data_IF_029602695404
#
_entry.id   IF_029602695404
#
_cell.length_a   1.000
_cell.length_b   1.000
_cell.length_c   1.000
_cell.angle_alpha   90.00
_cell.angle_beta   90.00
_cell.angle_gamma   90.00
#
_symmetry.space_group_name_H-M   'P 1'
#
loop_
_entity.id
_entity.type
_entity.pdbx_description
1 polymer ?
#
# COMPACT_ATOMS: atom_id res chain seq x y z
N UNK A 1 10.49 -15.32 -14.96
CA UNK A 1 9.71 -16.49 -15.48
C UNK A 1 8.85 -16.91 -14.66
N UNK A 2 7.94 -16.92 -14.23
CA UNK A 2 7.20 -17.71 -13.08
C UNK A 2 7.18 -19.58 -13.51
N UNK A 3 7.54 -19.79 -12.28
CA UNK A 3 7.54 -21.03 -11.91
C UNK A 3 7.05 -22.02 -12.41
N UNK A 4 7.46 -22.97 -13.61
CA UNK A 4 7.53 -23.70 -14.24
C UNK A 4 6.51 -25.04 -13.90
N UNK A 5 6.62 -25.08 -12.65
CA UNK A 5 5.84 -26.31 -11.97
C UNK A 5 4.46 -25.86 -11.58
N UNK A 6 4.61 -24.47 -11.16
CA UNK A 6 3.17 -23.40 -10.51
C UNK A 6 2.56 -23.39 -11.86
N UNK A 7 2.65 -23.34 -13.08
CA UNK A 7 2.19 -22.64 -14.32
C UNK A 7 1.66 -23.78 -14.43
N UNK A 8 2.08 -25.32 -14.78
CA UNK A 8 1.79 -26.98 -14.63
C UNK A 8 0.78 -27.30 -14.38
N UNK A 9 0.50 -26.72 -12.73
CA UNK A 9 0.02 -26.65 -11.56
C UNK A 9 -1.95 -26.07 -12.00
N UNK A 10 -1.53 -25.04 -12.27
CA UNK A 10 -2.37 -23.99 -12.30
C UNK A 10 -3.27 -24.07 -13.70
N UNK A 11 -2.63 -24.63 -14.75
CA UNK A 11 -2.95 -24.90 -16.17
C UNK A 11 -4.12 -26.03 -15.60
N UNK A 12 -3.66 -27.41 -15.26
CA UNK A 12 -4.44 -28.61 -14.66
C UNK A 12 -5.33 -28.04 -14.02
N UNK A 13 -6.04 -27.26 -13.19
CA UNK A 13 -6.60 -26.38 -12.46
C UNK A 13 -7.66 -26.23 -13.07
N UNK A 14 -7.15 -25.10 -14.07
CA UNK A 14 -8.12 -24.64 -15.23
C UNK A 14 -8.82 -25.34 -15.40
N UNK A 15 -8.19 -26.35 -16.75
CA UNK A 15 -8.58 -27.42 -17.27
C UNK A 15 -9.48 -28.20 -16.67
N UNK A 16 -9.31 -28.68 -14.97
CA UNK A 16 -9.97 -29.19 -14.16
C UNK A 16 -11.77 -28.61 -14.07
N UNK A 17 -11.66 -27.21 -13.53
CA UNK A 17 -12.52 -26.53 -13.60
C UNK A 17 -13.45 -26.01 -14.91
N UNK A 18 -12.90 -25.98 -15.98
CA UNK A 18 -13.63 -25.72 -16.98
C UNK A 18 -14.10 -26.90 -17.43
N UNK A 19 -13.63 -28.02 -17.27
CA UNK A 19 -14.39 -29.69 -17.96
C UNK A 19 -14.99 -29.41 -16.99
N UNK A 20 -15.73 -29.39 -15.57
CA UNK A 20 -16.53 -29.34 -14.81
C UNK A 20 -17.74 -28.38 -15.17
N UNK A 21 -17.26 -26.80 -15.50
CA UNK A 21 -18.18 -26.56 -16.21
C UNK A 21 -19.15 -26.77 -16.89
N UNK A 22 -18.49 -26.95 -18.23
CA UNK A 22 -19.27 -27.62 -19.55
C UNK A 22 -19.96 -29.00 -19.32
N UNK A 23 -18.95 -30.02 -18.01
CA UNK A 23 -20.31 -31.49 -18.13
C UNK A 23 -21.45 -30.94 -17.22
N UNK A 24 -21.17 -29.62 -16.39
CA UNK A 24 -22.91 -29.35 -16.15
C UNK A 24 -23.79 -28.51 -16.61
N UNK A 25 -23.00 -27.90 -18.29
CA UNK A 25 -23.79 -27.54 -18.91
C UNK A 25 -24.67 -28.32 -20.05
N UNK A 26 -23.63 -29.11 -20.03
CA UNK A 26 -24.29 -30.39 -20.97
C UNK A 26 -25.09 -31.20 -20.18
N UNK A 27 -24.75 -31.54 -19.06
CA UNK A 27 -25.85 -32.23 -18.37
C UNK A 27 -27.33 -31.35 -18.58
N UNK A 28 -27.22 -30.10 -18.25
CA UNK A 28 -28.46 -29.22 -18.15
C UNK A 28 -29.11 -29.36 -19.26
N UNK A 29 -28.64 -29.10 -20.60
CA UNK A 29 -28.75 -28.76 -21.97
C UNK A 29 -29.56 -30.32 -22.53
N UNK A 30 -28.64 -31.09 -22.38
CA UNK A 30 -29.10 -32.52 -22.46
C UNK A 30 -30.56 -32.88 -21.73
N UNK A 31 -30.42 -32.91 -20.53
CA UNK A 31 -32.11 -32.76 -19.59
C UNK A 31 -32.84 -31.94 -19.92
N UNK A 32 -33.04 -30.83 -20.46
CA UNK A 32 -33.82 -29.63 -20.99
C UNK A 32 -34.05 -30.01 -22.25
N UNK A 33 -33.42 -30.53 -22.96
CA UNK A 33 -33.67 -31.32 -24.74
C UNK A 33 -34.42 -32.21 -24.46
N UNK A 34 -33.93 -33.47 -23.77
CA UNK A 34 -34.62 -34.45 -23.68
C UNK A 34 -36.32 -34.44 -22.77
N UNK A 35 -36.49 -33.47 -21.95
CA UNK A 35 -37.72 -32.91 -21.48
C UNK A 35 -38.80 -32.28 -22.41
N UNK A 36 -38.17 -31.19 -23.31
CA UNK A 36 -38.94 -29.96 -23.90
C UNK A 36 -38.69 -30.71 -25.55
N UNK A 37 -38.26 -31.48 -25.87
CA UNK A 37 -38.66 -32.27 -27.35
C UNK A 37 -39.97 -33.12 -26.84
N UNK A 38 -41.08 -32.69 -27.28
CA UNK A 38 -42.71 -33.15 -27.41
C UNK A 38 -42.46 -34.21 -28.44
N UNK A 39 -43.13 -35.01 -28.29
CA UNK A 39 -43.18 -36.53 -29.23
C UNK A 39 -44.44 -36.18 -29.97
N UNK A 40 -44.41 -34.89 -30.51
CA UNK A 40 -44.99 -34.04 -31.11
C UNK A 40 -44.41 -33.37 -32.46
N UNK A 41 -43.41 -34.03 -33.66
CA UNK A 41 -43.19 -33.69 -34.88
C UNK A 41 -41.60 -32.52 -34.46
N UNK A 42 -40.57 -32.91 -35.56
CA UNK A 42 -39.45 -32.23 -34.88
C UNK A 42 -39.42 -31.28 -35.83
N UNK A 43 -39.83 -29.92 -34.68
CA UNK A 43 -39.27 -28.43 -35.21
C UNK A 43 -38.40 -28.02 -35.08
N UNK A 44 -37.96 -27.37 -36.17
CA UNK A 44 -36.51 -25.62 -35.93
C UNK A 44 -36.47 -25.89 -34.53
N UNK A 45 -37.00 -25.69 -33.44
CA UNK A 45 -36.99 -24.92 -32.53
C UNK A 45 -35.96 -26.22 -32.06
N UNK A 46 -36.04 -27.36 -31.94
CA UNK A 46 -35.86 -28.82 -31.16
C UNK A 46 -34.98 -29.14 -31.79
N UNK A 47 -33.98 -28.92 -33.29
CA UNK A 47 -33.15 -29.01 -33.70
C UNK A 47 -32.15 -27.99 -33.36
N UNK A 48 -31.87 -26.55 -33.27
CA UNK A 48 -31.39 -25.40 -32.11
C UNK A 48 -30.99 -26.09 -30.85
N UNK A 49 -31.91 -26.73 -29.82
CA UNK A 49 -31.75 -27.17 -28.69
C UNK A 49 -30.72 -28.63 -28.46
N UNK A 50 -31.17 -29.65 -29.79
CA UNK A 50 -30.43 -30.67 -29.84
C UNK A 50 -29.40 -30.32 -30.10
N UNK A 51 -28.87 -29.58 -31.65
CA UNK A 51 -27.68 -28.85 -31.64
C UNK A 51 -26.79 -28.33 -30.46
N UNK A 52 -27.73 -27.48 -29.63
CA UNK A 52 -26.85 -27.24 -28.54
C UNK A 52 -26.61 -27.86 -27.32
N UNK A 53 -27.28 -28.75 -27.53
CA UNK A 53 -27.09 -30.23 -26.10
C UNK A 53 -25.85 -30.62 -26.93
N UNK A 54 -25.63 -31.14 -28.41
CA UNK A 54 -24.65 -32.18 -28.78
C UNK A 54 -23.49 -31.70 -28.47
N UNK A 55 -23.52 -29.30 -29.19
CA UNK A 55 -22.43 -28.92 -28.51
C UNK A 55 -21.61 -28.73 -27.40
N UNK A 56 -22.49 -28.87 -26.74
CA UNK A 56 -22.11 -29.02 -25.30
C UNK A 56 -21.15 -30.12 -25.00
N UNK A 57 -22.04 -31.21 -25.22
CA UNK A 57 -21.74 -32.50 -24.94
C UNK A 57 -19.98 -33.01 -25.59
N UNK A 58 -20.01 -32.15 -26.89
CA UNK A 58 -18.71 -32.82 -27.62
C UNK A 58 -17.59 -31.58 -27.35
N UNK A 59 -17.90 -30.61 -26.61
CA UNK A 59 -16.88 -29.54 -25.81
C UNK A 59 -16.13 -30.36 -24.80
N UNK A 60 -17.42 -30.60 -23.63
CA UNK A 60 -16.75 -30.85 -22.72
C UNK A 60 -16.21 -32.68 -22.57
N UNK A 61 -16.67 -33.40 -23.69
CA UNK A 61 -15.69 -34.82 -23.64
C UNK A 61 -13.73 -34.03 -24.13
N UNK A 62 -13.92 -33.02 -25.12
CA UNK A 62 -12.42 -32.74 -25.52
C UNK A 62 -11.95 -31.73 -24.09
N UNK A 63 -12.94 -31.14 -23.26
CA UNK A 63 -11.90 -30.37 -22.51
C UNK A 63 -11.47 -31.23 -21.34
N UNK A 64 -12.21 -32.57 -21.26
CA UNK A 64 -11.91 -33.88 -20.83
C UNK A 64 -10.45 -34.66 -21.13
N UNK A 65 -10.44 -34.65 -22.53
CA UNK A 65 -9.41 -35.25 -23.40
C UNK A 65 -8.17 -34.25 -23.01
N UNK A 66 -8.27 -33.19 -23.33
CA UNK A 66 -6.95 -32.05 -22.60
C UNK A 66 -6.28 -31.76 -21.54
N UNK A 67 -7.40 -32.37 -20.90
CA UNK A 67 -7.06 -32.45 -19.06
C UNK A 67 -6.46 -34.31 -18.78
N UNK A 68 -6.67 -34.90 -19.55
CA UNK A 68 -5.85 -36.21 -19.91
C UNK A 68 -4.90 -36.22 -20.16
N UNK A 69 -4.58 -35.53 -21.19
CA UNK A 69 -3.16 -35.31 -21.71
C UNK A 69 -2.12 -34.67 -21.34
N UNK A 70 -2.59 -33.48 -20.64
CA UNK A 70 -1.69 -32.44 -19.60
C UNK A 70 -1.34 -33.17 -18.79
N UNK A 71 -2.53 -34.12 -18.09
CA UNK A 71 -2.41 -34.88 -17.29
C UNK A 71 -1.06 -36.04 -17.32
N UNK A 72 -1.02 -36.40 -18.21
CA UNK A 72 0.25 -37.82 -18.86
C UNK A 72 1.22 -37.03 -19.19
N UNK A 73 1.36 -35.73 -19.10
CA UNK A 73 3.03 -35.07 -19.30
C UNK A 73 3.39 -35.33 -17.56
N UNK A 74 4.45 -35.71 -17.78
CA UNK A 74 5.11 -35.81 -16.19
C UNK A 74 5.18 -34.03 -16.11
N UNK A 75 5.32 -34.29 -14.94
CA UNK A 75 5.20 -32.56 -13.59
C UNK A 75 6.74 -31.89 -13.71
N UNK A 76 6.79 -31.04 -14.38
CA UNK A 76 8.38 -30.12 -14.24
C UNK A 76 9.06 -30.49 -12.67
N UNK A 77 10.53 -30.65 -12.96
CA UNK A 77 10.86 -31.32 -11.92
C UNK A 77 10.79 -30.05 -10.77
N UNK A 78 10.82 -30.06 -9.02
CA UNK A 78 10.72 -29.16 -8.49
C UNK A 78 11.89 -28.48 -8.42
N UNK A 79 12.18 -26.94 -8.57
CA UNK A 79 13.38 -25.99 -8.49
C UNK A 79 13.26 -26.71 -6.83
N UNK A 80 15.20 -26.34 -6.50
CA UNK A 80 15.37 -26.81 -5.30
C UNK A 80 15.41 -25.23 -4.53
N UNK A 81 14.85 -25.00 -3.13
CA UNK A 81 14.40 -23.59 -2.63
C UNK A 81 15.60 -23.60 -2.40
N UNK A 82 16.68 -23.28 -2.29
CA UNK A 82 18.07 -22.97 -2.55
C UNK A 82 18.17 -21.90 -3.77
N UNK A 83 17.93 -22.19 -5.18
CA UNK A 83 17.77 -21.49 -6.24
C UNK A 83 16.27 -20.93 -6.65
N UNK A 84 15.38 -21.20 -5.96
CA UNK A 84 14.26 -20.08 -6.00
C UNK A 84 14.70 -19.01 -5.31
N UNK A 85 14.99 -19.53 -3.63
CA UNK A 85 15.69 -18.03 -3.07
C UNK A 85 16.36 -16.71 -3.91
N UNK A 86 17.61 -17.81 -4.47
CA UNK A 86 18.97 -16.84 -5.37
C UNK A 86 18.03 -16.25 -6.68
N UNK A 87 17.21 -16.96 -7.40
CA UNK A 87 16.43 -16.51 -8.74
C UNK A 87 15.31 -15.42 -8.45
N UNK A 88 14.79 -15.49 -6.81
CA UNK A 88 13.84 -14.30 -6.23
C UNK A 88 15.11 -13.09 -6.03
N UNK A 89 15.91 -13.13 -5.10
CA UNK A 89 16.67 -12.47 -5.11
C UNK A 89 16.81 -11.53 -6.28
N UNK A 90 17.80 -12.32 -7.50
CA UNK A 90 18.05 -12.15 -8.62
C UNK A 90 16.98 -11.03 -9.52
N UNK A 91 15.73 -11.81 -9.31
CA UNK A 91 14.23 -10.87 -9.86
C UNK A 91 14.72 -9.64 -8.91
N UNK A 92 14.46 -9.43 -7.65
CA UNK A 92 14.34 -8.30 -6.63
C UNK A 92 15.47 -7.37 -7.07
N UNK A 93 16.45 -7.50 -7.16
CA UNK A 93 17.84 -6.75 -7.69
C UNK A 93 17.62 -6.13 -8.77
N UNK A 94 16.95 -7.31 -10.11
CA UNK A 94 16.92 -6.56 -11.28
C UNK A 94 15.57 -5.44 -11.76
N UNK A 95 14.72 -5.53 -10.48
CA UNK A 95 13.65 -5.20 -10.55
C UNK A 95 13.92 -3.85 -10.08
N UNK A 96 14.38 -3.28 -9.22
CA UNK A 96 14.85 -2.45 -8.51
C UNK A 96 15.86 -2.02 -9.44
N UNK A 97 17.13 -2.18 -10.22
CA UNK A 97 17.52 -2.21 -10.91
C UNK A 97 16.74 -1.14 -12.13
N UNK A 98 15.62 -1.34 -12.67
CA UNK A 98 14.70 -1.24 -13.59
C UNK A 98 13.68 -0.06 -13.32
N UNK A 99 13.81 0.20 -11.81
CA UNK A 99 12.86 1.40 -11.38
C UNK A 99 14.21 2.86 -11.44
N UNK A 100 13.69 3.74 -12.56
CA UNK A 100 14.49 5.09 -12.42
C UNK A 100 13.79 5.68 -10.80
N UNK A 101 14.43 5.21 -9.97
CA UNK A 101 13.96 5.60 -8.65
C UNK A 101 14.57 6.77 -8.22
N UNK A 102 14.23 7.49 -8.19
CA UNK A 102 14.56 8.63 -7.40
C UNK A 102 14.95 9.00 -6.26
N UNK A 103 15.78 9.60 -5.11
CA UNK A 103 15.51 9.31 -4.12
C UNK A 103 14.58 8.86 -3.17
N UNK A 104 13.57 9.68 -3.20
CA UNK A 104 12.44 10.02 -2.48
C UNK A 104 11.84 8.71 -2.54
N UNK A 105 11.63 7.91 -3.23
CA UNK A 105 10.68 6.86 -2.96
C UNK A 105 11.09 5.66 -2.38
N UNK A 106 12.52 5.75 -2.27
CA UNK A 106 13.39 4.76 -1.43
C UNK A 106 13.23 4.76 0.10
N UNK A 107 13.33 6.62 0.03
CA UNK A 107 12.71 7.08 1.90
C UNK A 107 11.29 6.60 2.04
N UNK A 108 10.84 6.88 1.47
CA UNK A 108 8.96 6.36 1.69
C UNK A 108 8.75 4.84 1.66
N UNK A 109 9.88 4.10 0.95
CA UNK A 109 9.70 2.48 1.16
C UNK A 109 10.38 1.96 2.20
N UNK A 110 11.20 3.06 2.94
CA UNK A 110 11.74 2.42 3.69
C UNK A 110 11.26 3.13 4.92
N UNK A 111 10.01 4.22 5.28
CA UNK A 111 9.73 4.75 5.89
C UNK A 111 8.22 3.63 6.48
N UNK A 112 7.45 3.14 5.52
CA UNK A 112 7.14 2.06 5.28
C UNK A 112 7.10 1.09 6.26
N UNK A 113 8.33 0.52 5.26
CA UNK A 113 8.72 -0.75 6.14
C UNK A 113 9.24 -0.53 7.63
N UNK A 114 10.30 0.36 7.78
CA UNK A 114 10.04 0.39 9.30
C UNK A 114 9.03 0.93 10.41
N UNK A 115 8.06 1.91 9.70
CA UNK A 115 7.01 1.89 10.71
C UNK A 115 5.98 0.11 10.75
N UNK A 116 5.81 -0.50 9.75
CA UNK A 116 5.01 -1.87 9.87
C UNK A 116 6.29 -2.82 10.67
N UNK A 117 7.50 -3.08 10.64
CA UNK A 117 8.93 -3.96 11.53
C UNK A 117 8.47 -2.99 12.84
N UNK A 118 7.93 -2.02 13.32
CA UNK A 118 7.72 -1.39 14.67
C UNK A 118 6.69 -1.80 15.00
N UNK A 119 5.12 -2.57 14.49
CA UNK A 119 3.87 -2.47 14.58
C UNK A 119 4.04 -3.69 15.85
N UNK A 120 3.30 -3.70 16.98
CA UNK A 120 3.56 -4.58 18.26
C UNK A 120 4.89 -4.43 18.93
N UNK A 121 5.44 -3.52 19.10
CA UNK A 121 6.38 -3.04 19.82
C UNK A 121 6.41 -2.25 20.51
N UNK A 122 7.01 -2.12 21.75
CA UNK A 122 6.80 -1.03 22.90
C UNK A 122 7.38 0.65 22.13
N UNK A 123 8.25 0.43 21.06
CA UNK A 123 9.04 1.70 20.27
C UNK A 123 8.14 2.13 19.66
N UNK A 124 6.77 1.46 19.25
CA UNK A 124 5.94 2.32 17.94
C UNK A 124 5.02 3.43 18.57
N UNK A 125 5.08 3.64 19.36
CA UNK A 125 4.27 5.45 20.29
C UNK A 125 5.30 6.23 20.28
N UNK A 126 6.44 5.87 20.50
CA UNK A 126 7.45 6.69 20.33
C UNK A 126 8.21 6.89 18.93
N UNK A 127 8.30 6.52 18.07
CA UNK A 127 8.17 6.42 16.83
C UNK A 127 7.27 7.44 16.27
N UNK A 128 6.37 7.00 16.61
CA UNK A 128 4.73 7.65 15.52
C UNK A 128 5.44 9.33 16.27
N UNK A 129 5.62 9.48 17.41
CA UNK A 129 5.49 10.79 17.89
C UNK A 129 6.54 11.74 17.10
N UNK A 130 7.93 11.65 17.52
CA UNK A 130 9.54 11.59 16.25
C UNK A 130 9.19 11.65 14.78
N UNK A 131 7.91 10.70 14.54
CA UNK A 131 7.60 11.26 13.02
C UNK A 131 6.97 12.36 12.92
N UNK A 132 6.26 12.89 13.65
CA UNK A 132 5.17 13.82 13.66
C UNK A 132 6.35 14.96 13.96
N UNK A 133 6.83 14.86 14.80
CA UNK A 133 7.46 15.95 15.19
C UNK A 133 8.53 16.39 14.07
N UNK A 134 9.34 15.34 13.69
CA UNK A 134 10.03 15.59 12.48
C UNK A 134 9.88 16.84 11.03
N UNK A 135 7.93 16.13 11.45
CA UNK A 135 7.54 16.33 10.35
C UNK A 135 7.18 17.82 10.59
N UNK A 136 6.89 18.24 11.81
CA UNK A 136 6.69 19.44 11.91
C UNK A 136 7.79 20.31 11.66
N UNK A 137 9.26 19.94 12.18
CA UNK A 137 10.46 20.97 11.97
C UNK A 137 10.72 20.70 10.81
N UNK A 138 10.19 19.93 9.59
CA UNK A 138 10.50 19.98 8.30
C UNK A 138 9.90 21.10 7.38
N UNK A 139 8.62 21.35 7.67
CA UNK A 139 7.82 22.76 7.30
C UNK A 139 8.44 24.01 8.16
N UNK A 140 8.80 23.82 8.76
CA UNK A 140 10.01 24.99 9.59
C UNK A 140 11.00 25.24 9.08
N UNK A 141 11.52 24.24 8.43
CA UNK A 141 12.95 24.36 7.74
C UNK A 141 13.55 25.66 7.20
N UNK A 142 12.96 25.49 6.36
CA UNK A 142 13.02 27.24 5.37
C UNK A 142 12.88 27.82 6.00
N UNK A 143 12.57 28.28 6.74
CA UNK A 143 12.10 29.51 8.01
C UNK A 143 13.31 30.22 9.16
N UNK A 144 14.08 28.68 9.56
CA UNK A 144 15.00 28.61 10.50
C UNK A 144 16.85 28.90 9.53
N UNK A 145 16.49 30.19 9.38
CA UNK A 145 17.40 30.57 8.47
C UNK A 145 18.78 31.37 10.09
N UNK A 146 19.95 31.72 9.25
CA UNK A 146 21.20 32.58 9.78
C UNK A 146 21.18 31.82 11.61
N UNK A 147 21.11 31.77 12.57
CA UNK A 147 21.96 31.36 13.93
C UNK A 147 20.98 29.97 14.23
N UNK A 148 19.64 29.67 13.27
CA UNK A 148 19.06 28.74 13.31
C UNK A 148 19.46 27.58 12.96
N UNK A 149 20.44 27.76 11.86
CA UNK A 149 20.89 26.65 10.65
C UNK A 149 21.39 25.35 11.24
N UNK A 150 22.42 25.90 12.20
CA UNK A 150 23.16 24.45 12.84
C UNK A 150 22.43 23.38 13.52
N UNK A 151 21.41 24.77 14.17
CA UNK A 151 20.35 23.70 14.75
C UNK A 151 19.29 22.73 14.25
N UNK A 152 19.23 22.73 13.22
CA UNK A 152 18.58 22.05 11.81
C UNK A 152 19.32 20.87 11.53
N UNK A 153 20.68 20.72 11.81
CA UNK A 153 21.93 19.97 11.17
C UNK A 153 21.53 19.07 12.65
N UNK A 154 21.66 19.59 13.63
CA UNK A 154 22.47 18.56 14.72
C UNK A 154 20.42 17.69 15.36
N UNK A 155 19.30 18.66 14.60
CA UNK A 155 18.11 17.91 14.96
C UNK A 155 18.34 16.66 13.83
N UNK A 156 18.54 17.11 12.58
CA UNK A 156 18.50 15.77 11.69
C UNK A 156 19.13 15.01 12.18
N UNK A 157 20.45 14.93 13.03
CA UNK A 157 21.43 13.95 13.67
C UNK A 157 20.80 13.37 14.64
N UNK A 158 19.92 14.18 15.49
CA UNK A 158 19.14 13.83 16.27
C UNK A 158 18.00 12.62 16.06
N UNK A 159 17.34 13.08 14.98
CA UNK A 159 16.28 12.45 14.62
C UNK A 159 17.05 10.87 13.85
N UNK A 160 18.32 10.98 13.38
CA UNK A 160 18.67 9.48 12.65
C UNK A 160 18.67 8.56 13.88
N UNK A 161 20.27 9.14 14.69
CA UNK A 161 19.93 8.62 16.13
C UNK A 161 18.56 7.56 16.97
N UNK A 162 17.73 8.68 17.25
CA UNK A 162 16.55 8.15 18.02
C UNK A 162 15.84 7.25 16.83
N UNK A 163 15.96 6.86 15.58
CA UNK A 163 15.34 6.09 14.92
C UNK A 163 15.94 4.39 15.05
N UNK A 164 17.67 5.29 14.96
CA UNK A 164 18.25 3.75 14.98
C UNK A 164 18.04 3.48 16.42
N UNK A 165 17.96 3.92 17.78
CA UNK A 165 17.72 3.40 18.91
C UNK A 165 16.27 2.76 19.10
N UNK A 166 15.03 3.49 18.22
CA UNK A 166 14.14 2.77 18.49
C UNK A 166 14.18 1.15 17.40
N UNK A 167 14.79 1.04 16.52
CA UNK A 167 15.34 -0.13 16.06
C UNK A 167 15.52 -1.47 17.12
N UNK A 168 16.51 -0.32 17.82
CA UNK A 168 17.39 -1.34 18.67
C UNK A 168 16.42 -1.99 19.65
N UNK A 169 15.63 -1.32 20.16
CA UNK A 169 14.81 -1.61 21.15
C UNK A 169 13.60 -2.55 20.80
N UNK A 170 13.13 -2.19 19.12
CA UNK A 170 12.52 -3.14 18.44
C UNK A 170 13.00 -4.64 18.49
N UNK A 171 14.69 -4.81 18.03
CA UNK A 171 15.55 -5.80 18.16
C UNK A 171 15.28 -6.96 19.31
N UNK A 172 16.03 -5.90 20.25
CA UNK A 172 16.04 -6.45 21.92
C UNK A 172 14.64 -7.32 22.32
N UNK A 173 13.57 -6.70 22.14
CA UNK A 173 11.51 -6.57 22.11
C UNK A 173 11.75 -8.18 21.67
N UNK A 174 11.85 -8.27 20.60
CA UNK A 174 12.02 -9.55 19.42
C UNK A 174 12.95 -10.68 20.10
N UNK A 175 14.42 -10.54 20.45
CA UNK A 175 15.03 -11.40 21.20
C UNK A 175 14.82 -11.85 22.34
N UNK A 176 14.07 -11.12 22.95
CA UNK A 176 13.32 -10.97 24.49
C UNK A 176 12.17 -12.55 23.80
N UNK A 177 11.08 -12.42 23.21
CA UNK A 177 10.52 -13.55 22.93
C UNK A 177 11.32 -14.57 22.82
N UNK A 178 12.26 -14.92 21.98
CA UNK A 178 12.86 -16.23 22.14
C UNK A 178 14.13 -16.49 22.76
N UNK A 179 14.37 -15.58 24.06
CA UNK A 179 15.21 -16.15 24.95
C UNK A 179 15.18 -16.93 26.13
N UNK A 180 16.10 -17.49 26.38
CA UNK A 180 15.71 -18.63 27.40
C UNK A 180 15.91 -18.34 28.48
N UNK A 181 15.32 -18.99 29.73
CA UNK A 181 14.38 -18.49 30.88
C UNK A 181 15.78 -17.48 31.90
N UNK A 182 16.87 -18.28 31.63
CA UNK A 182 18.17 -17.43 32.56
C UNK A 182 18.86 -16.20 31.71
N UNK A 183 18.79 -16.16 29.97
CA UNK A 183 19.12 -14.70 29.79
C UNK A 183 18.31 -13.72 29.67
N UNK A 184 16.58 -14.07 29.46
CA UNK A 184 15.35 -13.12 30.03
C UNK A 184 15.41 -11.97 30.94
N UNK A 185 15.71 -11.88 31.94
CA UNK A 185 15.97 -11.30 33.38
C UNK A 185 16.92 -9.73 32.70
N UNK A 186 18.30 -10.20 32.36
CA UNK A 186 19.10 -9.30 31.87
C UNK A 186 18.89 -8.54 30.29
N UNK A 187 18.19 -9.39 29.77
CA UNK A 187 17.62 -8.79 28.23
C UNK A 187 16.60 -7.74 28.60
N UNK A 188 15.63 -8.05 29.73
CA UNK A 188 14.06 -7.07 29.95
C UNK A 188 14.94 -5.82 30.53
N UNK A 189 16.09 -6.17 31.28
CA UNK A 189 16.59 -5.11 31.94
C UNK A 189 16.63 -3.74 31.23
N UNK A 190 17.65 -4.42 29.85
CA UNK A 190 18.92 -3.76 29.01
C UNK A 190 17.25 -3.33 27.92
N UNK A 191 16.00 -3.76 27.77
CA UNK A 191 14.89 -3.72 26.98
C UNK A 191 14.45 -1.83 27.67
N UNK A 192 14.31 -2.46 29.19
CA UNK A 192 13.72 -1.10 29.81
C UNK A 192 14.02 -0.13 29.80
N UNK A 193 15.82 -0.32 29.55
CA UNK A 193 16.98 0.75 29.88
C UNK A 193 16.44 1.78 28.84
N UNK A 194 16.36 0.53 27.25
CA UNK A 194 16.63 1.09 26.22
C UNK A 194 15.45 2.16 25.67
N UNK A 195 14.34 1.45 25.97
CA UNK A 195 13.10 2.25 26.18
C UNK A 195 12.80 3.65 26.60
N UNK A 196 13.94 3.52 28.30
CA UNK A 196 13.01 4.73 29.18
C UNK A 196 14.37 6.08 28.07
N UNK A 197 15.27 5.54 27.45
CA UNK A 197 15.87 6.29 26.50
C UNK A 197 15.36 7.16 25.22
N UNK A 198 15.10 5.85 24.69
CA UNK A 198 13.98 6.53 23.57
C UNK A 198 13.09 7.46 24.08
N UNK A 199 12.26 7.30 24.77
CA UNK A 199 11.15 7.61 25.47
C UNK A 199 11.51 9.50 25.90
N UNK A 200 12.47 9.62 26.69
CA UNK A 200 13.47 10.48 26.67
C UNK A 200 13.77 11.35 25.82
N UNK A 201 14.98 10.61 25.16
CA UNK A 201 14.87 11.45 23.63
C UNK A 201 14.27 11.88 22.96
N UNK A 202 13.05 10.80 22.26
CA UNK A 202 11.63 11.71 21.94
C UNK A 202 11.17 13.05 22.73
N UNK A 203 11.38 13.06 23.54
CA UNK A 203 10.72 13.82 24.76
C UNK A 203 11.56 15.42 24.09
N UNK A 204 12.52 15.11 24.13
CA UNK A 204 13.86 16.23 24.39
C UNK A 204 14.02 16.78 22.88
N UNK A 205 13.73 16.15 21.81
CA UNK A 205 13.61 16.49 20.35
C UNK A 205 11.98 16.97 19.80
N UNK A 206 10.74 16.55 20.88
CA UNK A 206 9.69 17.66 20.64
C UNK A 206 10.02 18.67 21.45
N UNK A 207 10.60 18.88 22.50
CA UNK A 207 10.86 20.25 23.28
C UNK A 207 11.52 21.27 22.10
N UNK A 208 12.60 20.80 21.34
CA UNK A 208 13.96 21.08 20.39
C UNK A 208 12.60 21.76 19.41
N UNK A 209 11.73 20.96 18.71
CA UNK A 209 10.65 21.47 17.75
C UNK A 209 9.89 22.40 18.21
N UNK A 210 9.13 22.71 19.87
CA UNK A 210 8.77 23.29 20.21
C UNK A 210 9.21 24.98 20.54
N UNK A 211 10.56 24.50 20.42
CA UNK A 211 11.57 25.80 20.39
C UNK A 211 11.50 26.46 19.31
N UNK A 212 12.16 25.71 18.34
CA UNK A 212 12.44 26.23 16.76
C UNK A 212 11.06 26.78 16.00
N UNK A 213 9.80 26.58 16.83
CA UNK A 213 8.81 27.22 16.49
C UNK A 213 8.19 28.32 16.85
N UNK A 214 8.99 28.53 17.92
CA UNK A 214 8.86 29.89 19.27
C UNK A 214 10.01 30.59 18.30
N UNK A 215 10.82 29.95 17.93
CA UNK A 215 11.68 31.18 17.02
C UNK A 215 11.43 31.81 15.82
N UNK A 216 10.21 30.92 15.04
CA UNK A 216 10.47 31.41 13.79
C UNK A 216 8.68 32.21 14.18
N UNK A 217 8.24 32.20 15.11
CA UNK A 217 6.96 32.93 15.50
C UNK A 217 7.88 34.27 16.01
N UNK A 218 8.67 34.25 16.56
CA UNK A 218 9.42 35.55 17.30
C UNK A 218 10.16 36.15 16.24
N UNK A 219 10.83 35.37 14.85
CA UNK A 219 11.22 35.95 13.79
C UNK A 219 10.09 36.55 12.64
N UNK A 220 9.00 35.91 12.90
CA UNK A 220 8.18 36.53 12.26
C UNK A 220 7.35 37.51 12.81
N UNK A 221 7.90 38.42 14.05
CA UNK A 221 7.58 39.48 14.46
C UNK A 221 8.31 40.74 14.16
N UNK A 222 8.25 41.31 12.68
CA UNK A 222 9.32 42.41 12.45
C UNK A 222 8.01 43.63 13.40
N UNK A 223 8.94 44.61 14.23
CA UNK A 223 8.48 45.82 13.91
C UNK A 223 7.56 46.83 13.36
N UNK A 224 6.34 46.90 13.07
CA UNK A 224 5.74 47.68 12.00
C UNK A 224 5.10 46.53 11.52
N UNK A 225 3.20 47.34 11.11
CA UNK A 225 2.11 46.54 10.56
C UNK A 225 2.51 45.27 9.78
N UNK A 226 1.57 43.87 9.54
CA UNK A 226 2.46 43.05 8.61
C UNK A 226 2.00 43.29 7.31
N UNK A 227 2.54 43.86 6.28
CA UNK A 227 2.03 43.78 4.72
C UNK A 227 1.43 42.16 4.41
N UNK A 228 1.81 41.10 5.22
CA UNK A 228 0.94 39.61 4.45
C UNK A 228 -0.16 39.37 5.20
N UNK A 229 -0.68 40.22 6.40
CA UNK A 229 -1.82 40.58 6.71
C UNK A 229 -3.12 41.28 6.31
N UNK A 230 -2.45 42.77 5.79
CA UNK A 230 -2.67 43.55 4.50
C UNK A 230 -3.22 42.90 3.36
N UNK A 231 -2.45 42.24 2.63
CA UNK A 231 -2.56 41.47 1.28
C UNK A 231 -3.50 40.45 1.53
N UNK A 232 -3.83 39.46 2.93
CA UNK A 232 -4.76 38.69 2.99
C UNK A 232 -5.87 39.09 3.13
N UNK A 233 -5.87 40.42 3.62
CA UNK A 233 -7.05 41.27 3.85
C UNK A 233 -7.45 41.37 2.55
N UNK A 234 -6.88 42.39 1.52
CA UNK A 234 -6.83 42.87 0.32
C UNK A 234 -7.51 41.63 -0.47
N UNK A 235 -6.65 40.49 -0.88
CA UNK A 235 -7.13 38.91 -1.09
C UNK A 235 -8.40 38.49 -1.11
N UNK A 236 -9.05 38.64 0.43
CA UNK A 236 -10.05 38.35 1.08
C UNK A 236 -11.46 39.40 0.36
N UNK A 237 -11.04 40.54 0.50
CA UNK A 237 -11.84 41.74 0.00
C UNK A 237 -12.00 41.59 -2.07
N UNK A 238 -10.80 41.12 -2.27
CA UNK A 238 -10.72 40.79 -3.97
C UNK A 238 -11.72 39.58 -4.65
N UNK A 239 -11.78 38.56 -3.06
CA UNK A 239 -12.36 37.28 -3.32
C UNK A 239 -13.82 37.71 -3.21
N UNK A 240 -14.45 38.42 -1.82
CA UNK A 240 -15.76 39.07 -1.82
C UNK A 240 -16.02 39.64 -2.73
N UNK A 241 -15.81 40.49 -3.19
CA UNK A 241 -16.04 41.37 -4.55
C UNK A 241 -16.80 40.64 -5.69
N UNK A 242 -15.77 39.68 -6.13
CA UNK A 242 -15.88 38.29 -7.25
C UNK A 242 -17.03 37.49 -6.74
N UNK A 243 -17.11 36.90 -5.85
CA UNK A 243 -18.58 36.30 -5.14
C UNK A 243 -19.52 37.02 -5.31
N UNK A 244 -19.62 38.42 -4.99
CA UNK A 244 -21.02 39.42 -5.29
C UNK A 244 -20.83 39.80 -6.79
N UNK A 245 -19.78 40.04 -7.06
CA UNK A 245 -20.48 40.24 -8.92
C UNK A 245 -21.10 39.28 -9.63
N UNK A 246 -20.53 37.42 -9.34
CA UNK A 246 -20.81 36.52 -9.76
C UNK A 246 -22.20 36.29 -9.42
N UNK A 247 -23.19 36.69 -8.37
CA UNK A 247 -24.60 36.34 -7.31
C UNK A 247 -24.90 37.83 -7.89
N UNK A 248 -24.82 38.68 -8.84
CA UNK A 248 -25.38 39.87 -9.29
C UNK A 248 -25.97 39.37 -10.95
N UNK A 249 -24.55 38.77 -11.01
CA UNK A 249 -24.74 37.85 -13.12
C UNK A 249 -25.80 36.90 -12.59
N UNK A 250 -26.52 36.48 -11.62
CA UNK A 250 -26.82 35.30 -11.69
C UNK A 250 -28.79 35.76 -11.69
N UNK A 251 -28.54 37.09 -11.13
CA UNK A 251 -30.11 37.64 -10.24
C UNK A 251 -30.10 38.47 -11.97
N UNK A 252 -29.27 38.80 -12.69
CA UNK A 252 -29.61 39.77 -13.88
C UNK A 252 -29.86 38.77 -15.15
N UNK A 253 -29.51 37.88 -15.04
CA UNK A 253 -30.02 36.57 -15.80
C UNK A 253 -31.81 35.81 -15.75
N UNK A 254 -32.74 36.40 -16.14
CA UNK A 254 -34.23 35.90 -15.70
C UNK A 254 -34.21 34.71 -16.87
N UNK A 255 -34.62 33.70 -16.38
CA UNK A 255 -35.06 32.91 -17.53
C UNK A 255 -35.80 33.00 -18.01
N UNK A 256 -35.74 32.67 -19.46
CA UNK A 256 -36.16 33.14 -20.67
C UNK A 256 -37.62 32.13 -20.47
N UNK A 257 -38.94 32.71 -20.79
CA UNK A 257 -40.06 31.88 -20.86
C UNK A 257 -39.96 30.97 -22.10
N UNK A 258 -39.96 29.95 -21.51
CA UNK A 258 -40.09 28.95 -23.04
C UNK A 258 -41.72 28.95 -23.48
N UNK A 259 -41.69 28.79 -24.84
CA UNK A 259 -43.66 28.65 -25.05
C UNK A 259 -43.93 27.76 -25.19
#
# INVERSE_FOLDING_TARGET
MADERNRHFRRLRRLRRSARRWSVLAGGLGGAAAVLTPYAGIGLPDAVWAGAAGSAIAVAAWRWADLRALAAVPAPPALDPAEAAARSRARLVAAVERLPVGPGVLSEVRRVRSRLALRGTSAARAWARLDRAALTLAGMTGRLTGLAEPAVQEAAEADRSLRDLANRVASVERALKLAPAEAQGSLAAAHGTLAAQLESGVAAYERLVVAAAGYVAEDARPSTEHPAAARLTEATDLLHGVASALAELRTAHPPLPTP
#
